data_IF_019343929479
#
_entry.id   IF_019343929479
#
_cell.length_a   1.000
_cell.length_b   1.000
_cell.length_c   1.000
_cell.angle_alpha   90.00
_cell.angle_beta   90.00
_cell.angle_gamma   90.00
#
_symmetry.space_group_name_H-M   'P 1'
#
loop_
_entity.id
_entity.type
_entity.pdbx_description
1 polymer ?
#
# COMPACT_ATOMS: atom_id res chain seq x y z
N UNK A 1 8.57 -15.21 -0.26
CA UNK A 1 9.45 -14.61 -2.19
C UNK A 1 11.01 -14.40 -1.59
N UNK A 2 11.63 -14.11 -2.81
CA UNK A 2 12.75 -13.33 -2.84
C UNK A 2 12.56 -11.78 -3.41
N UNK A 3 12.38 -10.73 -2.90
CA UNK A 3 12.42 -9.38 -3.53
C UNK A 3 13.78 -9.09 -4.20
N UNK A 4 13.88 -8.86 -5.03
CA UNK A 4 14.94 -8.07 -5.75
C UNK A 4 15.43 -6.77 -4.95
N UNK A 5 14.10 -5.98 -4.76
CA UNK A 5 14.01 -4.81 -3.83
C UNK A 5 12.40 -4.97 -3.14
N UNK A 6 12.51 -4.03 -2.11
CA UNK A 6 10.83 -3.63 -1.64
C UNK A 6 9.80 -3.35 -2.73
N UNK A 7 8.54 -3.33 -2.75
CA UNK A 7 7.62 -3.27 -3.85
C UNK A 7 7.91 -1.71 -3.77
N UNK A 8 7.14 -1.05 -5.16
CA UNK A 8 7.16 0.33 -5.08
C UNK A 8 5.74 1.02 -4.78
N UNK A 9 5.75 2.09 -4.01
CA UNK A 9 4.69 2.66 -3.48
C UNK A 9 3.89 2.96 -5.27
N UNK A 10 2.29 2.75 -4.48
CA UNK A 10 0.99 3.12 -5.92
C UNK A 10 0.70 4.53 -5.65
N UNK A 11 0.39 5.26 -6.73
CA UNK A 11 -0.60 6.73 -6.90
C UNK A 11 -1.40 6.25 -7.35
N UNK A 12 -2.27 6.80 -7.46
CA UNK A 12 -4.19 7.31 -8.33
C UNK A 12 -3.59 8.58 -8.91
N UNK A 13 -4.09 8.96 -10.28
CA UNK A 13 -4.61 9.84 -10.79
C UNK A 13 -5.85 10.57 -10.82
N UNK A 14 -6.72 10.04 -10.50
CA UNK A 14 -8.52 10.65 -10.24
C UNK A 14 -8.74 10.75 -11.24
N UNK A 15 -8.38 9.82 -12.06
CA UNK A 15 -9.23 9.29 -13.17
C UNK A 15 -9.19 7.71 -13.35
N UNK A 16 -9.41 7.34 -12.17
CA UNK A 16 -9.19 5.85 -12.17
C UNK A 16 -7.95 4.75 -12.56
N UNK A 17 -7.00 5.30 -13.12
CA UNK A 17 -5.78 5.48 -13.30
C UNK A 17 -4.92 5.00 -12.00
N UNK A 18 -4.16 3.44 -12.06
CA UNK A 18 -3.26 3.61 -10.88
C UNK A 18 -2.01 3.24 -11.29
N UNK A 19 -0.89 3.78 -10.80
CA UNK A 19 1.29 3.73 -11.15
C UNK A 19 1.62 3.56 -10.13
N UNK A 20 2.33 2.41 -10.08
CA UNK A 20 3.82 3.10 -9.41
C UNK A 20 5.12 4.20 -9.60
N UNK A 21 5.47 4.62 -8.29
CA UNK A 21 6.20 5.55 -8.37
C UNK A 21 7.32 4.83 -7.98
N UNK A 22 8.43 4.52 -8.77
CA UNK A 22 10.14 3.26 -9.30
C UNK A 22 10.73 4.40 -8.41
N UNK A 23 10.24 5.84 -8.08
CA UNK A 23 11.71 6.41 -7.56
C UNK A 23 11.69 5.93 -5.84
N UNK A 24 10.07 5.17 -5.12
CA UNK A 24 9.71 5.38 -3.86
C UNK A 24 9.31 3.98 -3.49
N UNK A 25 9.74 2.93 -2.22
CA UNK A 25 9.50 2.04 -2.16
C UNK A 25 8.02 2.31 -1.33
N UNK A 26 7.22 1.14 -1.34
CA UNK A 26 6.33 1.25 -0.35
C UNK A 26 6.10 1.52 1.22
N UNK A 27 5.65 2.06 2.37
CA UNK A 27 6.15 2.21 3.30
C UNK A 27 4.61 1.44 4.32
N UNK A 28 4.40 0.56 5.35
CA UNK A 28 3.12 0.56 6.14
C UNK A 28 3.23 1.83 7.20
N UNK A 29 1.91 1.56 7.53
CA UNK A 29 1.59 2.18 9.08
C UNK A 29 1.19 1.54 10.12
N UNK A 30 1.94 1.45 10.96
CA UNK A 30 1.36 1.01 12.66
C UNK A 30 1.01 1.71 13.14
N UNK A 31 -0.26 2.30 13.84
CA UNK A 31 -1.01 3.77 14.71
C UNK A 31 -0.67 4.86 13.94
N UNK A 32 0.18 5.62 14.26
CA UNK A 32 0.59 6.94 13.71
C UNK A 32 2.41 6.70 13.08
N UNK A 33 3.15 6.17 13.31
CA UNK A 33 4.11 5.62 12.64
C UNK A 33 4.28 5.13 11.38
N UNK A 34 5.14 5.72 10.23
CA UNK A 34 5.34 5.00 9.05
C UNK A 34 6.42 4.16 9.27
N UNK A 35 6.74 2.74 8.69
CA UNK A 35 7.68 1.81 9.27
C UNK A 35 8.21 1.47 7.21
N UNK A 36 9.31 0.80 7.57
CA UNK A 36 9.64 -0.08 6.68
C UNK A 36 8.79 -1.33 6.29
N UNK A 37 8.29 -2.14 5.54
CA UNK A 37 7.63 -3.59 5.76
C UNK A 37 8.48 -4.72 5.41
N UNK A 38 8.63 -5.30 6.38
CA UNK A 38 9.53 -6.54 6.09
C UNK A 38 9.86 -7.43 4.81
N UNK A 39 10.65 -8.05 3.95
CA UNK A 39 10.57 -8.57 2.96
C UNK A 39 9.90 -10.32 2.87
N UNK A 40 9.31 -10.23 3.90
CA UNK A 40 9.02 -11.71 4.09
C UNK A 40 7.29 -11.85 4.97
N UNK A 41 6.76 -10.38 4.97
CA UNK A 41 5.66 -10.10 5.31
C UNK A 41 4.54 -9.75 4.16
N UNK A 42 4.99 -10.01 2.84
CA UNK A 42 4.39 -9.57 1.78
C UNK A 42 3.95 -10.77 1.21
N UNK A 43 2.59 -10.92 0.56
CA UNK A 43 1.92 -11.71 -0.52
C UNK A 43 1.46 -10.65 -1.59
N UNK A 44 1.32 -12.00 -2.68
CA UNK A 44 0.53 -11.03 -4.00
C UNK A 44 -0.98 -11.06 -3.53
N UNK A 45 -1.57 -9.90 -3.85
CA UNK A 45 -2.73 -9.71 -3.60
C UNK A 45 -3.67 -10.29 -3.54
N UNK A 46 -4.30 -10.92 -3.24
CA UNK A 46 -5.47 -12.50 -3.22
C UNK A 46 -6.42 -12.12 -3.94
N UNK A 47 -6.91 -13.16 -4.32
CA UNK A 47 -8.18 -13.06 -5.94
C UNK A 47 -9.48 -12.71 -4.54
N UNK A 48 -10.28 -11.42 -5.31
CA UNK A 48 -11.38 -10.91 -4.62
C UNK A 48 -10.38 -9.92 -4.00
N UNK A 49 -9.29 -9.18 -3.84
CA UNK A 49 -8.83 -8.21 -3.22
C UNK A 49 -9.22 -6.95 -4.15
N UNK A 50 -9.04 -5.79 -3.86
CA UNK A 50 -9.21 -4.34 -4.72
C UNK A 50 -8.15 -3.32 -4.24
N UNK A 51 -8.23 -2.65 -5.31
CA UNK A 51 -7.20 -1.35 -4.58
C UNK A 51 -8.41 -0.22 -4.86
N UNK A 52 -7.97 0.98 -3.95
CA UNK A 52 -8.77 2.22 -3.43
C UNK A 52 -8.16 2.95 -3.45
N UNK A 53 -7.99 4.02 -4.19
CA UNK A 53 -8.27 5.67 -3.85
C UNK A 53 -8.06 6.07 -2.66
N UNK A 54 -7.02 6.54 -2.07
CA UNK A 54 -7.93 7.69 -0.81
C UNK A 54 -7.13 9.37 -1.61
N UNK A 55 -8.34 9.65 -1.81
CA UNK A 55 -8.27 10.96 -1.79
C UNK A 55 -7.84 12.37 -1.19
N UNK A 56 -7.41 12.95 -1.42
CA UNK A 56 -7.08 14.19 -0.53
C UNK A 56 -5.47 13.78 0.55
N UNK A 57 -5.29 12.41 0.16
CA UNK A 57 -4.17 11.86 1.02
C UNK A 57 -2.78 11.34 0.55
N UNK A 58 -1.58 11.81 0.51
CA UNK A 58 -0.37 12.05 -0.60
C UNK A 58 0.41 10.66 0.41
N UNK A 59 0.36 9.15 -0.27
CA UNK A 59 1.28 8.27 -0.07
C UNK A 59 2.90 8.66 0.58
N UNK A 60 3.07 7.84 2.10
CA UNK A 60 4.48 7.66 2.88
C UNK A 60 5.16 6.81 1.75
N UNK A 61 6.58 7.22 1.51
CA UNK A 61 7.57 6.28 0.70
C UNK A 61 8.87 6.56 1.20
N UNK A 62 9.80 5.08 0.88
CA UNK A 62 11.19 5.76 1.07
C UNK A 62 11.79 5.47 -0.07
N UNK A 63 12.61 6.69 -0.34
CA UNK A 63 13.04 7.01 -1.41
C UNK A 63 14.64 6.07 -1.79
N UNK A 64 14.31 5.58 -3.01
CA UNK A 64 15.53 4.64 -3.29
C UNK A 64 16.53 4.77 -3.73
N UNK A 65 17.16 6.54 -3.79
CA UNK A 65 18.46 6.99 -3.77
C UNK A 65 18.75 7.35 -2.29
N UNK A 66 17.76 7.73 -1.43
CA UNK A 66 18.47 8.23 -0.12
C UNK A 66 18.05 7.46 1.08
N UNK A 67 17.25 6.78 0.98
CA UNK A 67 16.69 6.07 1.80
C UNK A 67 15.87 6.78 3.10
N UNK A 68 15.60 7.95 2.60
CA UNK A 68 14.61 8.85 3.24
C UNK A 68 13.20 8.82 3.07
N UNK A 69 12.40 8.75 3.91
CA UNK A 69 11.19 8.97 4.18
C UNK A 69 10.81 10.14 3.27
N UNK A 70 9.40 10.56 2.49
CA UNK A 70 9.20 11.52 1.52
C UNK A 70 7.43 10.96 1.46
N UNK A 71 6.79 12.13 1.12
CA UNK A 71 5.82 11.79 0.11
C UNK A 71 5.92 11.55 -0.92
N UNK A 72 4.61 10.74 -1.96
CA UNK A 72 4.44 10.50 -3.06
C UNK A 72 3.64 11.90 -3.95
N UNK A 73 4.54 12.63 -4.77
CA UNK A 73 4.05 13.79 -4.92
C UNK A 73 3.22 13.64 -6.67
N UNK A 74 3.21 12.63 -7.09
CA UNK A 74 2.72 12.18 -8.20
C UNK A 74 1.22 12.05 -8.25
N UNK A 75 0.46 11.67 -7.44
CA UNK A 75 -1.00 11.63 -7.25
C UNK A 75 -1.32 11.01 -5.71
N UNK A 76 -2.84 10.31 -5.68
CA UNK A 76 -3.15 10.08 -4.51
C UNK A 76 -2.70 8.73 -4.07
N UNK A 77 -2.48 8.73 -2.34
CA UNK A 77 -2.02 7.25 -2.11
C UNK A 77 -3.27 6.13 -2.48
N UNK A 78 -2.99 4.74 -2.64
CA UNK A 78 -3.56 3.61 -2.95
C UNK A 78 -3.22 2.87 -1.63
N UNK A 79 -4.22 2.25 -1.65
CA UNK A 79 -4.53 1.32 -0.36
C UNK A 79 -4.96 0.02 -0.90
N UNK A 80 -5.14 -1.40 -0.25
CA UNK A 80 -5.70 -2.83 -0.78
C UNK A 80 -6.88 -3.40 0.45
N UNK A 81 -8.13 -3.32 0.00
CA UNK A 81 -8.83 -4.34 0.39
C UNK A 81 -8.17 -5.68 0.03
N UNK A 82 -8.12 -6.67 1.32
CA UNK A 82 -7.96 -8.23 1.31
C UNK A 82 -9.10 -8.64 1.98
N UNK A 83 -9.46 -9.85 1.34
CA UNK A 83 -10.50 -10.53 1.55
C UNK A 83 -10.37 -11.35 3.03
N UNK A 84 -11.78 -11.66 3.93
CA UNK A 84 -11.86 -11.82 5.08
C UNK A 84 -10.66 -13.05 5.18
N UNK A 85 -10.32 -13.89 4.15
CA UNK A 85 -9.64 -14.95 5.11
C UNK A 85 -8.15 -14.19 5.37
N UNK A 86 -7.53 -13.33 5.03
CA UNK A 86 -6.50 -12.57 5.30
C UNK A 86 -6.65 -11.50 6.34
N UNK A 87 -5.19 -11.71 7.35
CA UNK A 87 -5.50 -10.28 8.19
C UNK A 87 -3.77 -9.26 7.34
N UNK A 88 -4.05 -8.51 7.09
CA UNK A 88 -3.38 -7.21 7.01
C UNK A 88 -2.45 -7.03 8.25
N UNK A 89 -1.09 -6.56 7.79
CA UNK A 89 -0.67 -6.05 8.72
C UNK A 89 -0.14 -4.79 9.65
N UNK A 90 -0.40 -4.02 8.04
CA UNK A 90 -0.25 -2.58 8.22
C UNK A 90 -1.50 -2.19 7.28
N UNK A 91 -1.61 -1.07 7.67
CA UNK A 91 -2.58 0.62 7.10
C UNK A 91 -1.71 0.91 5.88
N UNK A 92 -2.02 1.35 4.64
CA UNK A 92 -1.47 2.19 4.07
C UNK A 92 -1.22 3.92 4.77
N UNK A 93 0.44 3.80 4.34
CA UNK A 93 1.08 4.92 4.67
C UNK A 93 0.49 6.06 4.45
N UNK A 94 -0.11 7.25 4.97
CA UNK A 94 -0.35 8.88 4.27
C UNK A 94 -0.11 10.39 4.53
N UNK A 95 0.07 11.20 4.62
CA UNK A 95 -0.23 12.16 5.26
C UNK A 95 -1.62 12.53 4.09
N UNK A 96 -2.29 13.37 5.21
CA UNK A 96 -3.32 13.72 5.24
C UNK A 96 -3.87 15.20 4.51
N UNK A 97 -4.13 15.90 3.75
CA UNK A 97 -4.50 16.96 3.74
C UNK A 97 -5.16 17.62 4.59
N UNK A 98 -5.65 19.07 4.49
CA UNK A 98 -6.09 19.70 5.51
C UNK A 98 -8.00 19.53 5.55
N UNK A 99 -8.04 19.71 4.02
CA UNK A 99 -9.64 19.11 3.45
C UNK A 99 -10.00 17.87 2.98
N UNK A 100 -9.14 16.95 3.17
CA UNK A 100 -9.45 15.02 3.22
C UNK A 100 -10.42 14.78 3.46
N UNK A 101 -11.33 14.12 2.56
CA UNK A 101 -12.75 13.62 3.04
C UNK A 101 -12.60 12.40 3.65
N UNK A 102 -13.94 12.10 4.52
CA UNK A 102 -13.88 11.20 5.69
C UNK A 102 -13.98 9.88 4.32
N UNK A 103 -13.07 8.72 4.74
CA UNK A 103 -13.18 7.32 4.45
C UNK A 103 -14.07 6.41 4.59
N UNK A 104 -14.80 5.72 3.71
CA UNK A 104 -15.76 4.63 3.85
C UNK A 104 -14.91 3.71 4.91
N UNK A 105 -15.95 2.73 5.70
CA UNK A 105 -15.22 2.05 6.31
C UNK A 105 -14.59 0.40 5.85
N UNK A 106 -13.74 0.70 5.11
CA UNK A 106 -13.26 -0.35 4.59
C UNK A 106 -11.67 -0.46 5.28
N UNK A 107 -11.17 -1.86 4.70
CA UNK A 107 -9.72 -2.00 5.07
C UNK A 107 -9.00 -1.01 4.02
N UNK A 108 -8.08 -0.57 4.58
CA UNK A 108 -6.85 0.01 4.04
C UNK A 108 -5.90 -0.25 4.59
N UNK A 109 -5.44 -1.52 3.69
CA UNK A 109 -3.97 -2.25 4.12
C UNK A 109 -2.92 -1.82 3.01
N UNK A 110 -1.48 -1.42 3.55
CA UNK A 110 -0.73 -1.10 2.32
C UNK A 110 -0.66 -1.87 1.28
N UNK A 111 -0.32 -1.57 0.17
CA UNK A 111 -0.13 -2.19 -1.35
C UNK A 111 1.02 -1.02 -2.15
N UNK A 112 2.03 -2.23 -2.43
CA UNK A 112 2.89 -2.17 -3.18
C UNK A 112 2.88 -2.76 -4.90
N UNK A 113 3.97 -2.24 -5.85
CA UNK A 113 3.76 -2.90 -6.59
C UNK A 113 5.38 -3.47 -7.21
N UNK A 114 5.24 -5.20 -7.87
CA UNK A 114 6.43 -5.54 -8.00
C UNK A 114 6.48 -6.49 -8.98
N UNK A 115 7.84 -6.04 -10.35
CA UNK A 115 7.22 -7.42 -11.16
C UNK A 115 5.71 -7.79 -11.95
N UNK A 116 5.28 -6.27 -12.20
CA UNK A 116 3.90 -6.57 -12.58
C UNK A 116 2.67 -6.99 -11.91
N UNK A 117 2.99 -7.15 -10.55
CA UNK A 117 2.20 -7.73 -9.51
C UNK A 117 1.82 -6.35 -8.21
N UNK A 118 0.42 -6.96 -7.86
CA UNK A 118 0.08 -6.46 -6.38
C UNK A 118 0.87 -7.18 -5.27
N UNK A 119 1.40 -6.48 -4.21
CA UNK A 119 1.59 -6.85 -3.32
C UNK A 119 1.07 -6.61 -1.98
N UNK A 120 1.05 -6.74 -1.15
CA UNK A 120 0.25 -6.64 0.20
C UNK A 120 0.98 -7.33 1.81
N UNK A 121 1.30 -6.56 2.77
CA UNK A 121 1.60 -7.31 4.00
C UNK A 121 0.65 -7.76 4.65
N UNK A 122 0.16 -9.19 4.63
CA UNK A 122 -0.67 -9.67 5.10
C UNK A 122 -0.25 -11.41 5.03
N UNK A 123 -0.90 -11.83 6.07
CA UNK A 123 -1.23 -13.80 6.33
C UNK A 123 -2.43 -14.10 6.23
N UNK A 124 -2.40 -15.58 5.51
CA UNK A 124 -3.98 -15.87 5.36
C UNK A 124 -4.09 -16.65 6.57
N UNK A 125 -5.14 -16.46 6.79
CA UNK A 125 -5.42 -17.25 8.57
C UNK A 125 -6.74 -18.35 8.12
N UNK A 126 -7.40 -18.00 7.38
CA UNK A 126 -8.60 -19.13 6.76
C UNK A 126 -7.99 -20.49 6.40
N UNK A 127 -8.29 -21.47 7.02
CA UNK A 127 -7.96 -22.76 5.82
C UNK A 127 -8.78 -23.30 4.93
N UNK A 128 -10.08 -22.90 5.03
CA UNK A 128 -11.16 -22.90 4.50
C UNK A 128 -10.80 -22.27 2.73
N UNK A 129 -11.01 -22.84 1.61
CA UNK A 129 -10.47 -21.90 0.52
C UNK A 129 -11.89 -22.09 -0.30
N UNK A 130 -12.76 -22.11 0.21
CA UNK A 130 -14.62 -22.09 -0.50
C UNK A 130 -14.72 -20.73 0.14
#
# INVERSE_FOLDING_TARGET
MNFKHSPYILYSDSKGNIFEDTSLYTTGRSGWDALPIPEDEWIELPDGGSLYELPGRRGIGIDVKTGEMRLCEKGWAVAAFIPPAHTGFYLAAYESEKDAPVLPLFCYTAVGWHDNKFYVPAVRIEQDIR
#
